data_IF_091265940533
#
_entry.id   IF_091265940533
#
_cell.length_a   1.000
_cell.length_b   1.000
_cell.length_c   1.000
_cell.angle_alpha   90.00
_cell.angle_beta   90.00
_cell.angle_gamma   90.00
#
_symmetry.space_group_name_H-M   'P 1'
#
loop_
_entity.id
_entity.type
_entity.pdbx_description
1 polymer ?
#
# COMPACT_ATOMS: atom_id res chain seq x y z
N UNK A 1 -8.92 -16.03 22.76
CA UNK A 1 -7.31 -16.36 21.74
C UNK A 1 -7.19 -15.27 20.95
N UNK A 2 -8.16 -14.66 20.17
CA UNK A 2 -7.80 -13.18 19.96
C UNK A 2 -7.22 -12.50 20.39
N UNK A 3 -8.35 -11.87 21.80
CA UNK A 3 -7.40 -10.92 22.53
C UNK A 3 -6.41 -10.52 22.64
N UNK A 4 -5.64 -11.60 23.22
CA UNK A 4 -4.20 -11.91 23.73
C UNK A 4 -3.37 -11.34 22.41
N UNK A 5 -3.65 -12.01 21.29
CA UNK A 5 -2.43 -11.36 20.14
C UNK A 5 -2.95 -9.73 19.70
N UNK A 6 -3.68 -9.32 20.17
CA UNK A 6 -4.09 -8.07 20.07
C UNK A 6 -4.17 -6.57 21.63
N UNK A 7 -3.26 -7.53 22.12
CA UNK A 7 -3.12 -6.67 23.26
C UNK A 7 -1.92 -6.05 23.43
N UNK A 8 -1.09 -6.49 22.86
CA UNK A 8 0.76 -5.43 22.71
C UNK A 8 -0.23 -4.75 21.44
N UNK A 9 -0.67 -4.75 20.27
CA UNK A 9 -1.71 -3.98 19.48
C UNK A 9 -2.62 -2.66 20.16
N UNK A 10 -3.22 -2.85 20.89
CA UNK A 10 -3.84 -2.29 21.64
C UNK A 10 -3.26 -1.44 22.29
N UNK A 11 -2.06 -1.12 22.84
CA UNK A 11 -1.00 -0.42 23.75
C UNK A 11 -0.18 0.21 22.83
N UNK A 12 -0.21 0.01 22.08
CA UNK A 12 0.70 0.85 20.16
C UNK A 12 0.15 1.46 19.59
N UNK A 13 -0.89 1.70 19.72
CA UNK A 13 -1.96 2.94 19.25
C UNK A 13 -2.52 3.96 20.54
N UNK A 14 -2.37 4.48 21.41
CA UNK A 14 -2.75 5.55 22.21
C UNK A 14 -3.21 6.72 21.04
N UNK A 15 -4.93 6.66 21.03
CA UNK A 15 -5.41 7.39 20.64
C UNK A 15 -5.69 8.59 21.28
N UNK A 16 -4.82 8.68 22.61
CA UNK A 16 -5.14 9.58 23.46
C UNK A 16 -3.57 10.48 23.51
N UNK A 17 -2.33 10.25 22.90
CA UNK A 17 -1.16 11.24 22.63
C UNK A 17 -1.98 12.60 22.51
N UNK A 18 -1.45 13.65 23.05
CA UNK A 18 -1.83 14.91 22.58
C UNK A 18 -0.89 15.08 21.33
N UNK A 19 -1.85 15.57 20.52
CA UNK A 19 -1.16 16.59 19.59
C UNK A 19 -0.37 17.59 20.06
N UNK A 20 1.21 17.75 19.94
CA UNK A 20 2.07 19.24 20.04
C UNK A 20 1.23 20.22 19.56
N UNK A 21 0.18 20.68 18.58
CA UNK A 21 -0.24 21.37 18.22
C UNK A 21 -1.45 21.04 17.96
N UNK A 22 -2.77 21.76 18.85
CA UNK A 22 -4.38 21.47 19.22
C UNK A 22 -5.10 22.01 17.49
N UNK A 23 -4.58 22.47 16.20
CA UNK A 23 -5.13 22.54 15.41
C UNK A 23 -4.54 21.42 14.50
N UNK A 24 -5.31 21.72 13.52
CA UNK A 24 -5.22 20.25 12.35
C UNK A 24 -4.44 21.63 11.71
N UNK A 25 -2.97 20.95 10.91
CA UNK A 25 -2.35 21.77 9.69
C UNK A 25 -3.34 22.55 8.99
N UNK A 26 -3.50 23.54 8.66
CA UNK A 26 -3.72 24.49 8.16
C UNK A 26 -3.45 24.70 6.81
N UNK A 27 -3.42 24.09 5.45
CA UNK A 27 -3.28 25.19 4.14
C UNK A 27 -2.68 23.88 3.18
N UNK A 28 -1.81 23.15 3.89
CA UNK A 28 -1.10 21.79 2.64
C UNK A 28 -1.11 20.45 2.94
N UNK A 29 -1.97 20.02 2.01
CA UNK A 29 -1.94 18.35 1.78
C UNK A 29 -1.15 17.44 1.99
N UNK A 30 0.22 18.39 1.24
CA UNK A 30 1.70 17.17 1.61
C UNK A 30 1.89 17.43 3.14
N UNK A 31 1.74 18.47 4.23
CA UNK A 31 1.98 18.63 5.25
C UNK A 31 0.89 18.07 5.97
N UNK A 32 0.12 17.68 6.04
CA UNK A 32 -1.15 16.94 6.46
C UNK A 32 -0.84 15.05 6.25
N UNK A 33 0.03 14.78 5.12
CA UNK A 33 0.11 13.51 4.60
C UNK A 33 1.22 13.07 5.71
N UNK A 34 2.53 14.23 5.84
CA UNK A 34 3.75 14.06 6.38
C UNK A 34 3.44 13.96 8.15
N UNK A 35 2.57 14.53 8.51
CA UNK A 35 1.85 14.72 9.90
C UNK A 35 1.43 13.37 10.20
N UNK A 36 0.50 12.43 9.65
CA UNK A 36 -0.30 11.30 9.51
C UNK A 36 1.27 10.52 9.77
N UNK A 37 2.06 10.76 8.47
CA UNK A 37 3.20 9.18 8.30
C UNK A 37 3.81 9.36 9.50
N UNK A 38 4.21 10.42 10.14
CA UNK A 38 4.89 10.58 10.98
C UNK A 38 4.38 9.92 12.46
N UNK A 39 3.19 10.08 12.99
CA UNK A 39 1.93 9.11 13.87
C UNK A 39 2.04 7.78 13.41
N UNK A 40 2.08 7.20 12.20
CA UNK A 40 1.82 5.90 12.01
C UNK A 40 3.18 4.49 11.53
N UNK A 41 4.23 5.41 13.12
CA UNK A 41 4.94 3.82 13.11
C UNK A 41 5.07 2.99 12.90
N UNK A 42 4.15 2.55 13.54
CA UNK A 42 4.30 1.28 13.81
C UNK A 42 3.66 0.42 12.91
N UNK A 43 2.04 0.74 12.05
CA UNK A 43 1.80 0.28 11.07
C UNK A 43 2.52 0.67 9.58
N UNK A 44 3.41 1.09 9.74
CA UNK A 44 4.87 1.31 8.51
C UNK A 44 5.78 0.65 8.72
N UNK A 45 6.40 -0.03 10.42
CA UNK A 45 7.43 -0.98 10.78
C UNK A 45 6.64 -2.72 9.72
N UNK A 46 5.56 -2.98 10.38
CA UNK A 46 4.69 -3.65 9.95
C UNK A 46 4.73 -3.90 8.11
N UNK A 47 3.99 -2.95 7.52
CA UNK A 47 4.32 -2.59 6.23
C UNK A 47 5.46 -3.18 5.37
N UNK A 48 6.77 -2.57 5.96
CA UNK A 48 8.21 -2.24 6.14
C UNK A 48 8.59 -4.38 6.14
N UNK A 49 8.23 -4.96 7.06
CA UNK A 49 8.20 -6.12 7.86
C UNK A 49 7.73 -7.09 6.59
N UNK A 50 5.94 -6.71 6.31
CA UNK A 50 5.47 -7.79 5.63
C UNK A 50 6.29 -7.27 3.94
N UNK A 51 6.57 -6.40 3.98
CA UNK A 51 6.74 -6.52 2.05
C UNK A 51 9.15 -7.03 2.41
N UNK A 52 9.61 -7.20 3.39
CA UNK A 52 10.70 -7.85 3.17
C UNK A 52 10.54 -9.60 2.96
N UNK A 53 9.26 -10.03 3.84
CA UNK A 53 8.74 -11.39 3.37
C UNK A 53 8.71 -11.95 2.24
N UNK A 54 7.41 -10.87 1.46
CA UNK A 54 6.88 -10.58 0.12
C UNK A 54 8.21 -11.01 -0.89
N UNK A 55 9.13 -9.93 -0.34
CA UNK A 55 10.35 -9.95 -1.27
C UNK A 55 11.33 -10.43 -1.31
N UNK A 56 11.22 -11.33 -0.15
CA UNK A 56 12.12 -12.64 0.37
C UNK A 56 11.72 -13.85 -0.79
N UNK A 57 10.41 -14.26 -0.56
CA UNK A 57 9.91 -15.30 -1.14
C UNK A 57 10.15 -15.40 -2.89
N UNK A 58 9.95 -13.90 -3.64
CA UNK A 58 10.10 -13.86 -4.85
C UNK A 58 11.53 -13.98 -4.61
N UNK A 59 12.74 -13.70 -4.65
CA UNK A 59 13.67 -13.83 -4.53
C UNK A 59 14.02 -15.05 -4.33
N UNK A 60 13.48 -15.75 -3.65
CA UNK A 60 14.32 -17.47 -3.69
C UNK A 60 12.83 -18.29 -4.92
N UNK A 61 12.21 -17.55 -5.50
CA UNK A 61 11.66 -17.98 -6.90
C UNK A 61 12.50 -17.98 -8.15
N UNK A 62 13.13 -16.54 -7.94
CA UNK A 62 14.14 -16.27 -9.00
C UNK A 62 15.33 -17.82 -8.91
N UNK A 63 16.02 -17.39 -7.40
CA UNK A 63 16.73 -18.44 -7.00
C UNK A 63 16.71 -19.89 -7.88
N UNK A 64 15.36 -20.21 -7.72
CA UNK A 64 15.26 -21.82 -7.84
C UNK A 64 14.75 -21.81 -10.02
N UNK A 65 13.84 -20.70 -10.45
CA UNK A 65 14.23 -20.50 -11.16
C UNK A 65 15.49 -20.86 -12.52
N UNK A 66 16.94 -20.00 -11.43
CA UNK A 66 17.81 -19.86 -12.20
C UNK A 66 18.79 -21.50 -12.09
N UNK A 67 18.47 -22.07 -10.82
CA UNK A 67 19.37 -23.50 -10.65
C UNK A 67 17.89 -24.72 -11.62
N UNK A 68 16.92 -24.19 -11.73
CA UNK A 68 16.31 -25.28 -13.08
C UNK A 68 17.16 -25.22 -14.31
N UNK A 69 17.64 -23.59 -14.78
CA UNK A 69 18.13 -23.38 -15.90
C UNK A 69 19.41 -24.46 -16.02
N UNK A 70 20.11 -23.67 -14.86
CA UNK A 70 21.72 -24.79 -14.69
C UNK A 70 21.51 -26.57 -14.39
N UNK A 71 20.55 -26.75 -13.79
CA UNK A 71 20.16 -28.17 -14.21
C UNK A 71 19.96 -28.65 -15.60
N UNK A 72 19.59 -27.85 -16.79
CA UNK A 72 19.27 -28.11 -17.86
C UNK A 72 20.23 -27.88 -18.76
N UNK A 73 21.45 -26.91 -18.12
CA UNK A 73 22.17 -27.06 -19.17
C UNK A 73 23.23 -27.53 -18.87
N UNK A 74 23.73 -28.58 -17.99
CA UNK A 74 24.66 -28.96 -17.19
C UNK A 74 25.15 -30.63 -17.78
N UNK A 75 25.89 -30.24 -19.06
CA UNK A 75 26.12 -31.26 -20.09
C UNK A 75 26.38 -32.61 -19.82
N UNK A 76 26.24 -33.34 -18.34
CA UNK A 76 26.40 -34.57 -17.66
C UNK A 76 25.33 -34.83 -17.93
N UNK A 77 23.89 -34.41 -17.88
CA UNK A 77 22.57 -34.99 -17.91
C UNK A 77 22.00 -34.74 -19.28
N UNK A 78 22.54 -33.93 -20.34
CA UNK A 78 22.47 -34.60 -21.57
C UNK A 78 21.65 -35.93 -22.39
N UNK A 79 22.58 -36.88 -21.36
CA UNK A 79 22.51 -38.23 -21.86
C UNK A 79 21.43 -39.20 -20.97
N UNK A 80 21.03 -38.57 -20.01
CA UNK A 80 20.40 -39.63 -19.39
C UNK A 80 18.63 -38.46 -18.97
N UNK A 81 18.35 -38.00 -20.41
CA UNK A 81 16.90 -37.68 -19.96
C UNK A 81 15.66 -38.14 -19.02
N UNK A 82 15.84 -39.42 -18.90
CA UNK A 82 14.85 -40.26 -18.66
C UNK A 82 14.93 -40.63 -17.05
N UNK A 83 16.14 -40.27 -16.55
CA UNK A 83 16.80 -40.35 -14.86
C UNK A 83 16.70 -39.07 -14.23
N UNK A 84 16.91 -38.13 -14.33
CA UNK A 84 16.39 -36.62 -14.07
C UNK A 84 15.74 -36.51 -13.41
N UNK A 85 14.40 -36.33 -13.37
CA UNK A 85 12.76 -36.56 -13.34
C UNK A 85 13.11 -36.95 -11.80
N UNK A 86 13.71 -39.05 -11.65
CA UNK A 86 13.51 -39.48 -10.81
C UNK A 86 14.88 -39.24 -9.55
N UNK A 87 15.94 -38.56 -10.57
CA UNK A 87 17.14 -38.71 -9.61
C UNK A 87 17.22 -37.04 -8.52
N UNK A 88 16.43 -36.38 -9.62
CA UNK A 88 15.89 -34.79 -8.89
C UNK A 88 14.34 -34.60 -8.20
N UNK A 89 14.03 -35.55 -8.22
CA UNK A 89 12.40 -35.59 -8.01
C UNK A 89 12.24 -35.04 -6.44
N UNK A 90 12.97 -34.88 -5.64
CA UNK A 90 12.95 -34.38 -4.14
C UNK A 90 12.97 -33.12 -4.18
N UNK A 91 13.95 -32.68 -5.10
CA UNK A 91 14.60 -30.80 -4.78
C UNK A 91 13.45 -30.61 -6.04
N UNK A 92 12.58 -30.81 -6.97
CA UNK A 92 11.71 -30.20 -7.30
C UNK A 92 10.30 -30.54 -6.79
N UNK A 93 10.18 -31.42 -6.13
CA UNK A 93 8.86 -31.54 -4.81
C UNK A 93 8.83 -30.06 -3.69
N UNK A 94 10.13 -30.32 -3.43
CA UNK A 94 10.62 -29.08 -2.75
C UNK A 94 10.74 -28.23 -2.59
N UNK A 95 10.75 -27.55 -4.24
CA UNK A 95 10.72 -25.87 -4.73
C UNK A 95 9.07 -25.93 -4.99
N UNK A 96 8.39 -27.07 -5.75
CA UNK A 96 6.99 -26.83 -5.99
C UNK A 96 6.49 -26.85 -4.39
N UNK A 97 6.64 -27.12 -3.33
CA UNK A 97 6.43 -27.22 -2.20
C UNK A 97 6.53 -25.60 -1.69
N UNK A 98 7.17 -25.06 -1.65
CA UNK A 98 7.75 -23.50 -1.24
C UNK A 98 7.14 -22.79 -2.12
N UNK A 99 6.67 -22.99 -3.38
CA UNK A 99 6.07 -22.28 -4.69
C UNK A 99 4.99 -22.04 -4.32
N UNK A 100 3.89 -23.62 -3.49
CA UNK A 100 2.99 -23.89 -3.62
C UNK A 100 2.14 -23.11 -2.05
N UNK A 101 2.72 -23.69 -1.14
CA UNK A 101 2.24 -23.46 0.25
C UNK A 101 3.15 -22.54 0.76
N UNK A 102 4.62 -22.59 0.58
CA UNK A 102 4.76 -21.36 1.60
C UNK A 102 4.76 -19.73 0.92
N UNK A 103 4.78 -19.84 -0.51
CA UNK A 103 4.47 -18.61 -1.20
C UNK A 103 2.91 -18.14 -0.60
N UNK A 104 2.25 -18.74 -0.68
CA UNK A 104 0.82 -18.76 -0.52
C UNK A 104 0.26 -18.32 1.02
N UNK A 105 1.25 -19.36 1.58
CA UNK A 105 0.88 -18.92 3.40
C UNK A 105 1.50 -17.53 3.37
N UNK A 106 2.62 -17.04 3.08
CA UNK A 106 3.32 -15.72 3.34
C UNK A 106 2.43 -14.87 2.42
N UNK A 107 1.60 -14.23 1.17
CA UNK A 107 1.26 -13.60 0.57
C UNK A 107 -0.10 -13.71 0.95
N UNK A 108 -0.68 -14.90 1.80
CA UNK A 108 -2.00 -14.92 2.51
C UNK A 108 -2.03 -14.00 3.62
N UNK A 109 -0.99 -14.31 4.78
CA UNK A 109 -0.37 -13.70 5.93
C UNK A 109 -0.24 -12.08 5.40
N UNK A 110 0.77 -11.98 4.60
CA UNK A 110 0.67 -10.40 3.83
C UNK A 110 -0.35 -9.57 3.93
N UNK A 111 -1.18 -10.13 3.18
CA UNK A 111 -2.75 -9.57 2.23
C UNK A 111 -3.66 -9.39 3.72
N UNK A 112 -3.39 -10.36 4.61
CA UNK A 112 -4.19 -10.57 5.79
C UNK A 112 -3.87 -8.89 6.77
N UNK A 113 -3.05 -8.72 7.12
CA UNK A 113 -1.90 -8.34 7.55
C UNK A 113 -2.57 -6.67 6.95
N UNK A 114 -1.99 -6.27 6.33
CA UNK A 114 -2.38 -5.26 5.52
C UNK A 114 -3.69 -4.95 5.14
N UNK A 115 -4.59 -5.82 5.09
CA UNK A 115 -5.98 -5.05 4.55
C UNK A 115 -6.74 -5.34 5.83
N UNK A 116 -6.75 -6.40 6.79
CA UNK A 116 -7.72 -6.30 7.99
C UNK A 116 -6.86 -5.80 9.22
N UNK A 117 -5.53 -5.87 9.20
CA UNK A 117 -4.68 -5.17 10.55
C UNK A 117 -4.40 -3.39 10.19
N UNK A 118 -3.76 -3.22 9.24
CA UNK A 118 -2.65 -1.61 8.57
C UNK A 118 -4.03 -0.77 8.45
N UNK A 119 -5.17 -1.21 7.68
CA UNK A 119 -5.73 -1.05 7.11
C UNK A 119 -6.90 -0.22 7.87
N UNK A 120 -7.63 -1.03 8.54
CA UNK A 120 -8.55 -0.97 9.30
C UNK A 120 -8.34 0.17 10.51
N UNK A 121 -6.86 -0.27 10.98
CA UNK A 121 -6.24 0.53 12.28
C UNK A 121 -6.16 1.86 11.85
N UNK A 122 -5.50 2.41 10.60
CA UNK A 122 -5.28 3.49 10.16
C UNK A 122 -6.57 4.45 9.97
N UNK A 123 -7.64 3.55 9.58
CA UNK A 123 -8.68 4.94 9.34
C UNK A 123 -9.80 4.66 10.89
N UNK A 124 -9.24 3.93 11.83
CA UNK A 124 -9.91 4.27 12.89
C UNK A 124 -9.03 5.24 13.94
N UNK A 125 -7.77 5.62 13.34
CA UNK A 125 -7.20 6.34 14.28
C UNK A 125 -8.12 7.98 13.19
N UNK A 126 -8.26 8.25 12.09
CA UNK A 126 -8.29 8.91 11.65
C UNK A 126 -10.01 9.12 11.72
N UNK A 127 -10.53 8.45 11.90
CA UNK A 127 -12.15 8.63 12.65
C UNK A 127 -12.15 9.47 13.71
N UNK A 128 -11.35 8.56 14.67
CA UNK A 128 -11.37 9.40 16.50
C UNK A 128 -10.67 10.85 15.99
N UNK A 129 -9.77 11.04 14.77
CA UNK A 129 -8.92 12.34 15.19
C UNK A 129 -10.73 13.14 14.57
N UNK A 130 -11.47 12.58 13.51
CA UNK A 130 -11.94 13.45 12.72
C UNK A 130 -13.52 14.06 14.23
N UNK A 131 -13.56 12.99 14.90
CA UNK A 131 -14.94 13.06 15.87
C UNK A 131 -14.38 13.97 16.89
N UNK A 132 -13.38 13.81 16.94
CA UNK A 132 -12.68 15.09 18.06
C UNK A 132 -12.45 16.66 17.54
N UNK A 133 -12.38 16.56 16.54
CA UNK A 133 -12.10 17.75 15.78
C UNK A 133 -13.66 18.18 15.73
N UNK A 134 -14.71 17.31 16.06
CA UNK A 134 -16.17 17.84 15.61
C UNK A 134 -16.69 18.30 17.03
N UNK A 135 -16.36 17.81 18.25
CA UNK A 135 -17.07 18.27 19.24
C UNK A 135 -16.23 19.15 20.00
N UNK A 136 -14.93 19.89 19.38
CA UNK A 136 -14.24 20.79 19.53
C UNK A 136 -15.17 22.15 19.40
N UNK A 137 -15.81 22.09 17.93
CA UNK A 137 -16.78 23.87 17.58
C UNK A 137 -17.24 23.83 18.42
N UNK A 138 -17.74 24.90 18.24
CA UNK A 138 -18.60 25.67 18.94
C UNK A 138 -19.83 26.02 18.54
N UNK A 139 -20.82 25.91 20.05
CA UNK A 139 -22.33 26.13 19.59
C UNK A 139 -22.62 26.96 18.80
N UNK A 140 -22.30 28.02 18.39
CA UNK A 140 -22.43 29.02 17.21
C UNK A 140 -22.43 28.68 16.02
N UNK A 141 -21.10 27.60 15.80
CA UNK A 141 -20.76 27.06 14.32
C UNK A 141 -22.21 26.20 14.33
N UNK A 142 -22.57 25.54 15.05
CA UNK A 142 -23.65 24.10 14.81
C UNK A 142 -25.39 25.01 14.32
N UNK A 143 -25.07 26.42 15.23
CA UNK A 143 -26.45 27.30 14.75
C UNK A 143 -26.48 28.28 13.24
N UNK A 144 -24.88 28.52 13.17
CA UNK A 144 -25.53 28.98 11.79
C UNK A 144 -24.85 28.12 10.53
N UNK A 145 -24.42 27.07 10.68
CA UNK A 145 -24.54 26.21 9.49
C UNK A 145 -25.52 24.85 9.72
N UNK A 146 -26.30 24.69 8.79
CA UNK A 146 -27.40 23.02 8.73
C UNK A 146 -25.69 22.03 9.41
N UNK A 147 -25.85 21.37 10.51
CA UNK A 147 -24.91 21.12 11.20
C UNK A 147 -24.60 19.69 10.96
N UNK A 148 -25.47 18.62 10.15
CA UNK A 148 -25.54 17.47 9.61
C UNK A 148 -24.39 17.72 8.36
N UNK A 149 -24.66 18.27 7.45
CA UNK A 149 -24.35 18.67 6.02
C UNK A 149 -22.67 19.34 6.35
N UNK A 150 -22.17 19.79 7.13
CA UNK A 150 -21.03 20.04 7.26
C UNK A 150 -20.06 19.06 8.14
N UNK A 151 -21.18 18.10 9.34
CA UNK A 151 -20.00 17.62 9.86
C UNK A 151 -19.86 16.10 8.87
N UNK A 152 -20.98 15.87 8.01
CA UNK A 152 -20.54 14.94 6.98
C UNK A 152 -19.85 15.29 5.95
N UNK A 153 -19.85 16.14 5.42
CA UNK A 153 -18.68 16.55 4.43
C UNK A 153 -16.87 16.45 5.37
N UNK A 154 -16.90 16.86 6.79
CA UNK A 154 -15.65 16.74 7.40
C UNK A 154 -15.18 15.17 7.07
N UNK A 155 -16.32 14.67 7.86
CA UNK A 155 -16.28 13.41 7.84
C UNK A 155 -15.85 12.88 6.55
N UNK A 156 -16.45 12.74 5.47
CA UNK A 156 -16.48 12.14 4.02
C UNK A 156 -14.95 12.90 3.83
N UNK A 157 -14.91 13.77 3.89
CA UNK A 157 -13.26 14.27 3.23
C UNK A 157 -11.80 13.79 4.17
N UNK A 158 -12.21 13.46 5.55
CA UNK A 158 -11.33 13.11 6.67
C UNK A 158 -10.82 11.23 5.71
N UNK A 159 -12.02 11.00 5.41
CA UNK A 159 -12.13 9.62 5.01
C UNK A 159 -11.59 9.63 3.80
N UNK A 160 -11.57 10.27 2.41
CA UNK A 160 -10.99 10.24 0.85
C UNK A 160 -9.36 10.49 1.39
N UNK A 161 -9.59 11.43 2.17
CA UNK A 161 -7.54 11.61 2.14
C UNK A 161 -6.86 10.60 3.33
N UNK A 162 -7.78 9.66 3.89
CA UNK A 162 -7.07 8.49 4.10
C UNK A 162 -7.05 7.48 3.70
N UNK A 163 -8.16 7.25 2.74
CA UNK A 163 -7.96 6.33 1.65
C UNK A 163 -6.48 6.75 0.53
N UNK A 164 -6.72 7.99 0.18
CA UNK A 164 -5.60 8.27 -0.48
C UNK A 164 -4.10 8.43 -0.04
N UNK A 165 -3.85 9.17 0.82
CA UNK A 165 -2.46 8.41 2.05
C UNK A 165 -2.46 6.89 2.34
N UNK A 166 -3.56 6.00 2.58
CA UNK A 166 -2.76 4.19 2.59
C UNK A 166 -2.70 4.15 1.09
N UNK A 167 -3.41 4.23 -0.39
CA UNK A 167 -2.75 3.58 -1.33
C UNK A 167 -1.60 4.77 -1.76
N UNK A 168 -1.28 5.99 -1.31
CA UNK A 168 0.30 6.57 -1.64
C UNK A 168 1.26 5.51 -1.31
N UNK A 169 1.05 5.52 0.17
CA UNK A 169 1.78 4.53 0.92
C UNK A 169 2.39 3.16 0.71
N UNK A 170 1.25 2.16 -0.06
CA UNK A 170 0.81 1.44 -0.20
C UNK A 170 1.77 1.42 -1.67
N UNK A 171 1.23 2.17 -2.69
CA UNK A 171 1.92 2.08 -4.14
C UNK A 171 3.23 2.48 -3.82
N UNK A 172 4.05 3.48 -3.31
CA UNK A 172 4.79 4.06 -3.12
C UNK A 172 6.02 2.61 -2.96
N UNK A 173 5.64 1.84 -1.75
CA UNK A 173 6.14 0.82 -0.79
C UNK A 173 6.55 -0.25 -2.02
N UNK A 174 5.25 -0.75 -2.71
CA UNK A 174 5.07 -1.75 -3.82
C UNK A 174 5.93 -1.63 -5.03
N UNK A 175 5.89 0.00 -5.16
CA UNK A 175 6.75 0.25 -6.39
C UNK A 175 8.52 -0.04 -5.83
N UNK A 176 8.73 0.03 -4.80
CA UNK A 176 9.94 0.40 -4.26
C UNK A 176 10.66 -1.20 -4.20
N UNK A 177 9.83 -1.92 -3.42
CA UNK A 177 10.06 -3.46 -3.15
C UNK A 177 10.59 -4.26 -4.72
N UNK A 178 9.03 -3.99 -5.46
CA UNK A 178 9.13 -5.14 -7.10
C UNK A 178 10.80 -4.22 -7.52
N UNK A 179 10.68 -2.95 -7.65
CA UNK A 179 11.86 -2.41 -8.26
C UNK A 179 13.17 -2.96 -7.74
N UNK A 180 13.15 -2.59 -6.67
CA UNK A 180 14.72 -3.25 -5.72
C UNK A 180 14.51 -4.67 -6.30
N UNK A 181 14.30 -5.76 -6.07
CA UNK A 181 13.90 -6.52 -6.06
C UNK A 181 14.27 -7.63 -7.88
N UNK A 182 13.64 -6.52 -8.62
CA UNK A 182 14.07 -6.41 -9.93
C UNK A 182 15.21 -6.15 -10.14
N UNK A 183 16.01 -4.87 -9.92
CA UNK A 183 16.94 -4.72 -10.23
C UNK A 183 18.16 -5.34 -9.60
N UNK A 184 17.75 -6.21 -8.33
CA UNK A 184 18.53 -7.21 -7.35
C UNK A 184 18.99 -7.88 -8.27
N UNK A 185 17.85 -9.08 -8.79
CA UNK A 185 17.62 -10.28 -9.39
C UNK A 185 18.48 -10.10 -11.15
N UNK A 186 18.10 -8.83 -11.49
CA UNK A 186 19.04 -8.99 -13.26
C UNK A 186 20.46 -8.29 -12.67
N UNK A 187 20.78 -7.54 -12.09
CA UNK A 187 21.93 -7.27 -12.11
C UNK A 187 23.00 -8.62 -11.60
N UNK A 188 22.48 -9.30 -10.81
CA UNK A 188 23.33 -11.01 -10.97
C UNK A 188 23.44 -11.70 -12.39
N UNK A 189 22.50 -11.06 -13.20
CA UNK A 189 22.67 -11.38 -14.58
C UNK A 189 23.37 -11.15 -15.10
N UNK A 190 22.87 -9.61 -15.62
CA UNK A 190 23.80 -9.01 -16.53
C UNK A 190 23.34 -7.67 -15.83
N UNK A 191 24.87 -6.53 -15.54
CA UNK A 191 24.76 -5.22 -15.06
C UNK A 191 23.75 -4.70 -16.52
N UNK A 192 23.93 -4.99 -17.73
CA UNK A 192 23.38 -4.22 -18.77
C UNK A 192 21.85 -4.37 -18.96
N UNK A 193 21.46 -5.24 -18.16
CA UNK A 193 19.83 -5.49 -17.76
C UNK A 193 19.25 -4.84 -16.81
N UNK A 194 20.10 -4.80 -15.66
CA UNK A 194 19.45 -3.29 -14.43
C UNK A 194 19.49 -2.47 -15.33
N UNK A 195 20.84 -1.96 -16.23
CA UNK A 195 20.69 -0.68 -16.52
C UNK A 195 19.10 -0.13 -17.20
N UNK A 196 19.03 -1.60 -18.53
CA UNK A 196 17.61 -1.29 -19.13
C UNK A 196 16.27 -0.79 -18.00
N UNK A 197 16.33 -1.93 -17.04
CA UNK A 197 15.56 -1.58 -15.89
C UNK A 197 15.20 -0.68 -15.06
N UNK A 198 16.32 0.07 -14.94
CA UNK A 198 16.38 1.30 -14.54
C UNK A 198 16.19 2.56 -15.02
N UNK A 199 16.50 2.08 -16.62
CA UNK A 199 15.96 3.41 -17.75
C UNK A 199 14.65 3.70 -17.94
N UNK A 200 14.03 2.33 -17.78
CA UNK A 200 12.45 2.24 -17.91
C UNK A 200 11.65 2.57 -16.81
N UNK A 201 12.05 2.45 -15.44
CA UNK A 201 11.85 2.89 -14.02
C UNK A 201 11.64 4.34 -14.30
N UNK A 202 12.88 5.24 -14.86
CA UNK A 202 12.69 6.43 -14.91
C UNK A 202 11.77 7.08 -16.07
N UNK A 203 11.97 6.61 -16.86
CA UNK A 203 11.02 6.72 -17.94
C UNK A 203 9.34 6.35 -17.42
N UNK A 204 9.17 5.72 -16.57
CA UNK A 204 7.62 5.52 -16.32
C UNK A 204 7.49 6.39 -14.65
N UNK A 205 8.34 7.41 -14.47
CA UNK A 205 8.87 8.31 -13.21
C UNK A 205 7.97 9.92 -14.09
N UNK A 206 9.21 9.96 -15.09
CA UNK A 206 8.86 11.27 -16.20
C UNK A 206 7.30 11.40 -16.65
N UNK A 207 7.12 9.90 -17.28
CA UNK A 207 5.64 9.87 -17.76
C UNK A 207 4.31 10.22 -16.58
N UNK A 208 4.72 9.58 -15.54
CA UNK A 208 3.90 9.72 -14.32
C UNK A 208 3.94 11.36 -14.09
N UNK A 209 4.97 11.72 -14.16
CA UNK A 209 5.26 13.57 -13.42
C UNK A 209 4.07 14.05 -14.45
N UNK A 210 4.12 13.55 -15.80
CA UNK A 210 3.79 14.42 -16.95
C UNK A 210 2.27 14.27 -17.17
N UNK A 211 1.66 13.18 -16.55
CA UNK A 211 0.18 12.95 -17.17
C UNK A 211 -0.76 12.82 -15.50
N UNK A 212 -0.02 13.01 -14.67
CA UNK A 212 -1.02 12.99 -13.03
C UNK A 212 -0.77 14.47 -12.82
N UNK A 213 -0.29 15.67 -13.45
CA UNK A 213 -1.21 17.19 -13.38
C UNK A 213 -2.27 16.98 -13.98
N UNK A 214 -2.50 16.90 -14.87
CA UNK A 214 -3.60 17.20 -16.48
C UNK A 214 -4.70 16.13 -15.66
N UNK A 215 -4.39 14.75 -14.88
CA UNK A 215 -5.39 14.27 -14.27
C UNK A 215 -6.40 14.80 -13.24
N UNK A 216 -5.15 15.43 -12.38
CA UNK A 216 -5.65 16.24 -11.44
C UNK A 216 -6.34 17.11 -11.37
N UNK A 217 -6.48 18.24 -12.96
CA UNK A 217 -7.19 19.18 -13.32
C UNK A 217 -8.40 18.70 -13.75
N UNK A 218 -8.24 17.45 -14.19
CA UNK A 218 -9.59 17.39 -15.08
C UNK A 218 -10.13 16.20 -13.82
N UNK A 219 -10.25 15.57 -13.10
CA UNK A 219 -10.79 15.46 -11.73
C UNK A 219 -11.90 16.32 -11.13
N UNK A 220 -10.58 17.78 -11.03
CA UNK A 220 -11.92 18.63 -10.27
C UNK A 220 -12.83 19.65 -11.26
N UNK A 221 -12.37 19.34 -12.14
CA UNK A 221 -13.86 19.87 -13.40
C UNK A 221 -14.70 19.08 -13.22
N UNK A 222 -14.70 17.72 -13.19
CA UNK A 222 -15.50 16.67 -13.23
C UNK A 222 -16.58 16.82 -11.84
N UNK A 223 -15.78 17.43 -10.58
CA UNK A 223 -16.19 17.24 -9.31
C UNK A 223 -17.23 18.50 -9.62
N UNK A 224 -17.39 19.81 -10.19
CA UNK A 224 -17.94 21.16 -10.23
C UNK A 224 -19.29 21.28 -11.46
N UNK A 225 -18.70 19.86 -12.27
CA UNK A 225 -19.76 19.68 -13.40
C UNK A 225 -21.00 18.56 -12.74
N UNK A 226 -20.27 17.70 -11.73
CA UNK A 226 -21.38 16.50 -11.51
C UNK A 226 -22.37 17.63 -9.99
N UNK A 227 -22.09 18.49 -9.66
CA UNK A 227 -22.52 19.34 -8.41
C UNK A 227 -23.52 20.45 -9.01
N UNK A 228 -23.71 21.31 -10.40
CA UNK A 228 -24.66 21.65 -11.55
C UNK A 228 -25.84 20.40 -11.45
N UNK A 229 -25.40 19.64 -12.21
CA UNK A 229 -26.16 18.45 -12.66
C UNK A 229 -27.09 17.93 -11.36
N UNK A 230 -26.51 17.75 -10.32
CA UNK A 230 -27.67 17.51 -9.00
C UNK A 230 -28.56 18.26 -8.59
N UNK A 231 -27.71 19.43 -8.68
CA UNK A 231 -28.59 21.04 -8.52
C UNK A 231 -29.63 21.07 -9.25
N UNK A 232 -29.39 20.81 -10.87
CA UNK A 232 -30.79 21.12 -11.63
C UNK A 232 -31.77 19.80 -11.39
N UNK A 233 -31.27 18.36 -11.27
CA UNK A 233 -32.25 17.37 -11.03
C UNK A 233 -33.17 17.70 -10.08
N UNK A 234 -32.94 18.24 -8.56
CA UNK A 234 -33.42 18.62 -7.86
C UNK A 234 -34.53 19.66 -8.05
N UNK A 235 -33.81 20.51 -8.66
CA UNK A 235 -35.13 21.53 -9.21
C UNK A 235 -35.97 21.59 -10.48
N UNK A 236 -35.79 20.32 -10.90
CA UNK A 236 -36.59 19.73 -11.68
C UNK A 236 -38.09 18.90 -11.26
N UNK A 237 -37.83 18.66 -9.96
CA UNK A 237 -38.59 17.68 -9.30
C UNK A 237 -39.60 18.85 -8.40
N UNK A 238 -39.57 20.06 -8.24
CA UNK A 238 -40.16 21.17 -7.20
C UNK A 238 -40.66 22.04 -8.73
#
# INVERSE_FOLDING_TARGET
>A
MLKHILRPFERIIDPLTPSPTDDLPQGNVMGFIWYFARQAKWPFVLFLINGVLVAGVEVILFRFIGQIIDLLNDPTIQASRETLFADHATTFLGMAFVIIVARFLILAAAAILDQQVIVPSFFNMVRWQAHRAVIRQSLTYFQNDFAGRIATKVLQSGQAVGEFILNIMQGIWFFFIIGVSTIGIFSGLDWRLALLVFVWFVAYFALASILVPPIRKAARNSTNMRSIFNGLWIQSLC
#
